data_IF_286689216279
#
_entry.id   IF_286689216279
#
_cell.length_a   1.000
_cell.length_b   1.000
_cell.length_c   1.000
_cell.angle_alpha   90.00
_cell.angle_beta   90.00
_cell.angle_gamma   90.00
#
_symmetry.space_group_name_H-M   'P 1'
#
loop_
_entity.id
_entity.type
_entity.pdbx_description
1 polymer ?
#
# COMPACT_ATOMS: atom_id res chain seq x y z
N UNK A 1 10.68 14.99 7.80
CA UNK A 1 11.10 14.17 6.20
C UNK A 1 10.20 12.76 6.78
N UNK A 2 9.55 12.79 6.36
CA UNK A 2 8.81 11.33 6.43
C UNK A 2 9.49 10.31 6.52
N UNK A 3 9.52 9.46 7.41
CA UNK A 3 9.67 8.01 7.27
C UNK A 3 9.30 6.79 6.47
N UNK A 4 9.67 7.08 5.61
CA UNK A 4 9.04 5.93 4.19
C UNK A 4 9.69 4.57 4.18
N UNK A 5 9.61 3.33 4.28
CA UNK A 5 9.88 2.30 3.06
C UNK A 5 9.36 1.88 2.31
N UNK A 6 9.80 1.31 0.63
CA UNK A 6 9.06 1.11 0.05
C UNK A 6 9.72 -0.48 -0.63
N UNK A 7 9.19 -1.77 -0.50
CA UNK A 7 9.36 -2.26 -0.69
C UNK A 7 8.32 -3.30 -2.46
N UNK A 8 9.03 -3.03 -3.42
CA UNK A 8 8.59 -3.78 -4.77
C UNK A 8 9.00 -5.31 -5.31
N UNK A 9 8.29 -5.71 -5.12
CA UNK A 9 8.09 -6.88 -5.84
C UNK A 9 7.10 -7.35 -6.98
N UNK A 10 7.26 -8.55 -7.89
CA UNK A 10 5.89 -8.53 -8.93
C UNK A 10 4.89 -9.13 -8.49
N UNK A 11 4.97 -9.40 -7.21
CA UNK A 11 3.53 -9.76 -6.34
C UNK A 11 2.91 -9.05 -5.51
N UNK A 12 3.94 -8.27 -4.77
CA UNK A 12 3.58 -6.89 -3.84
C UNK A 12 4.09 -5.74 -3.83
N UNK A 13 3.56 -4.48 -3.10
CA UNK A 13 3.97 -3.29 -3.30
C UNK A 13 3.41 -2.92 -1.64
N UNK A 14 4.61 -3.07 -0.86
CA UNK A 14 4.66 -2.65 0.35
C UNK A 14 5.49 -1.18 0.71
N UNK A 15 4.56 -0.24 1.58
CA UNK A 15 4.61 0.97 1.91
C UNK A 15 4.52 1.23 3.54
N UNK A 16 5.70 1.68 4.21
CA UNK A 16 5.59 1.72 5.38
C UNK A 16 5.45 3.41 5.95
N UNK A 17 4.84 3.78 6.30
CA UNK A 17 4.90 5.37 7.25
C UNK A 17 5.38 4.72 7.95
N UNK A 18 5.96 5.23 9.27
CA UNK A 18 6.79 5.08 10.36
C UNK A 18 6.10 6.59 11.00
N UNK A 19 6.38 7.40 10.47
CA UNK A 19 5.72 8.62 11.66
C UNK A 19 4.05 8.43 11.84
N UNK A 20 3.48 8.05 10.91
CA UNK A 20 1.59 7.83 11.38
C UNK A 20 1.57 6.74 11.59
N UNK A 21 2.70 5.81 11.77
CA UNK A 21 2.30 4.41 12.37
C UNK A 21 1.47 3.45 10.82
N UNK A 22 1.54 3.75 9.93
CA UNK A 22 0.51 3.18 8.73
C UNK A 22 1.36 2.51 7.59
N UNK A 23 0.47 1.76 7.59
CA UNK A 23 0.92 0.91 5.69
C UNK A 23 -0.04 0.44 5.14
N UNK A 24 0.40 0.41 3.98
CA UNK A 24 -0.29 0.56 2.39
C UNK A 24 0.57 -0.93 1.94
N UNK A 25 -0.39 -1.52 1.87
CA UNK A 25 -0.33 -2.84 0.83
C UNK A 25 -0.82 -3.05 -0.10
N UNK A 26 -0.03 -3.22 -1.10
CA UNK A 26 -0.59 -3.51 -2.32
C UNK A 26 -0.36 -5.13 -3.10
N UNK A 27 -1.17 -5.91 -2.97
CA UNK A 27 -1.09 -7.19 -3.33
C UNK A 27 -1.80 -8.02 -4.23
N UNK A 28 -0.87 -8.83 -5.52
CA UNK A 28 -2.00 -9.35 -6.79
C UNK A 28 -2.87 -10.73 -6.15
N UNK A 29 -3.60 -10.36 -6.29
CA UNK A 29 -5.29 -11.33 -6.06
C UNK A 29 -5.60 -11.88 -7.44
N UNK A 30 -5.29 -13.09 -7.89
CA UNK A 30 -5.31 -13.52 -9.20
C UNK A 30 -5.24 -12.44 -10.36
N UNK A 31 -5.91 -12.38 -11.19
CA UNK A 31 -5.85 -11.03 -12.27
C UNK A 31 -5.63 -9.54 -11.88
N UNK A 32 -6.17 -9.48 -10.22
CA UNK A 32 -6.19 -8.12 -9.92
C UNK A 32 -5.31 -7.49 -8.99
N UNK A 33 -5.07 -6.89 -8.53
CA UNK A 33 -4.42 -6.06 -7.17
C UNK A 33 -5.15 -5.25 -5.99
N UNK A 34 -5.01 -5.75 -5.36
CA UNK A 34 -5.62 -5.16 -3.79
C UNK A 34 -4.89 -4.05 -3.48
N UNK A 35 -5.61 -3.10 -3.17
CA UNK A 35 -4.74 -1.98 -2.18
C UNK A 35 -5.22 -2.02 -0.62
N UNK A 36 -4.64 -2.84 0.21
CA UNK A 36 -4.44 -2.87 1.18
C UNK A 36 -4.31 -1.41 2.49
N UNK A 37 -5.15 -1.07 3.32
CA UNK A 37 -4.20 -0.06 4.12
C UNK A 37 -4.49 0.14 5.64
N UNK A 38 -3.38 0.30 6.94
CA UNK A 38 -3.81 -0.07 8.04
C UNK A 38 -2.43 0.39 8.68
N UNK A 39 -2.61 -0.29 10.34
CA UNK A 39 -1.88 0.18 10.81
C UNK A 39 -0.27 -0.99 10.31
N UNK A 40 1.22 -0.57 10.95
CA UNK A 40 2.14 -1.49 10.42
C UNK A 40 1.92 -2.40 11.42
N UNK A 41 2.05 -2.64 12.74
CA UNK A 41 2.15 -3.61 13.46
C UNK A 41 0.69 -4.63 13.54
N UNK A 42 -0.20 -4.49 12.99
CA UNK A 42 -1.79 -5.11 13.36
C UNK A 42 -2.51 -5.42 11.78
N UNK A 43 -1.99 -6.49 11.51
CA UNK A 43 -2.53 -7.02 9.88
C UNK A 43 -3.60 -7.49 9.97
N UNK A 44 -4.20 -7.70 10.71
CA UNK A 44 -5.56 -7.87 11.42
C UNK A 44 -6.29 -6.68 11.00
N UNK A 45 -5.88 -5.08 10.96
CA UNK A 45 -7.07 -4.41 10.65
C UNK A 45 -6.78 -3.70 8.88
N UNK A 46 -5.95 -4.37 8.79
CA UNK A 46 -5.87 -3.95 6.74
C UNK A 46 -7.26 -4.24 6.17
N UNK A 47 -7.81 -2.63 5.93
CA UNK A 47 -9.07 -2.05 5.21
C UNK A 47 -8.45 -2.62 3.75
N UNK A 48 -9.52 -2.55 3.32
CA UNK A 48 -9.11 -2.78 1.56
C UNK A 48 -9.84 -1.34 1.01
N UNK A 49 -8.70 -0.53 0.53
CA UNK A 49 -8.66 0.83 -0.09
C UNK A 49 -9.67 0.80 -1.38
N UNK A 50 -8.83 -0.53 -2.24
CA UNK A 50 -9.42 -0.45 -3.83
C UNK A 50 -8.98 -1.38 -4.21
N UNK A 51 -9.11 -1.67 -5.65
CA UNK A 51 -8.89 -3.00 -6.17
C UNK A 51 -8.65 -2.44 -7.47
N UNK A 52 -7.40 -2.84 -8.52
CA UNK A 52 -6.87 -2.31 -9.98
C UNK A 52 -6.70 -3.50 -10.28
N UNK A 53 -6.81 -3.15 -11.42
CA UNK A 53 -5.98 -4.32 -13.08
C UNK A 53 -5.18 -4.71 -13.33
N UNK A 54 -4.24 -3.69 -12.98
CA UNK A 54 -2.63 -3.56 -13.10
C UNK A 54 -2.18 -3.07 -11.72
N UNK A 55 -0.71 -3.34 -12.10
CA UNK A 55 0.64 -3.92 -11.38
C UNK A 55 0.44 -1.59 -11.39
N UNK A 56 0.61 -1.35 -12.35
CA UNK A 56 0.97 0.44 -12.78
C UNK A 56 -0.28 0.62 -11.86
N UNK A 57 -1.43 0.65 -12.13
CA UNK A 57 -2.59 1.21 -11.27
C UNK A 57 -2.17 0.95 -9.68
N UNK A 58 -1.79 -0.08 -8.93
CA UNK A 58 -1.41 -0.37 -7.93
C UNK A 58 -0.34 0.73 -7.12
N UNK A 59 0.55 0.65 -7.72
CA UNK A 59 1.99 1.73 -7.75
C UNK A 59 1.05 3.34 -7.42
N UNK A 60 0.15 3.27 -8.25
CA UNK A 60 -0.55 5.08 -8.36
C UNK A 60 -1.25 4.73 -7.41
N UNK A 61 -2.01 4.37 -6.95
CA UNK A 61 -3.06 4.73 -5.97
C UNK A 61 -2.10 4.19 -4.51
N UNK A 62 -0.59 3.30 -4.67
CA UNK A 62 0.01 3.72 -3.72
C UNK A 62 0.86 5.09 -3.30
N UNK A 63 1.35 5.35 -4.48
CA UNK A 63 2.29 6.59 -4.45
C UNK A 63 0.87 8.33 -4.16
N UNK A 64 -0.43 7.96 -4.73
CA UNK A 64 -1.16 9.13 -4.35
C UNK A 64 -1.56 8.74 -2.74
N UNK A 65 -1.37 7.30 -2.14
CA UNK A 65 -1.54 7.55 -0.63
C UNK A 65 -0.78 8.31 0.01
N UNK A 66 0.69 8.43 -0.46
CA UNK A 66 1.86 9.04 -0.04
C UNK A 66 1.51 10.35 0.13
N UNK A 67 1.20 11.15 -1.66
CA UNK A 67 0.65 12.56 -1.39
C UNK A 67 -0.12 13.31 -0.59
N UNK A 68 -1.09 12.30 -0.52
CA UNK A 68 -2.33 12.81 0.17
C UNK A 68 -2.12 12.54 1.88
N UNK A 69 -1.07 12.15 2.40
CA UNK A 69 -0.48 12.29 3.84
C UNK A 69 0.60 13.42 4.09
N UNK A 70 0.78 14.47 3.10
CA UNK A 70 1.81 15.43 3.43
C UNK A 70 0.95 16.70 3.75
#
# INVERSE_FOLDING_TARGET
MANIELDLNDEVIMVEDHDQQQQLIATKSGNTWRVLVGPINESNQLANRTTVNTPTQALVETLRWLAEDE
#
